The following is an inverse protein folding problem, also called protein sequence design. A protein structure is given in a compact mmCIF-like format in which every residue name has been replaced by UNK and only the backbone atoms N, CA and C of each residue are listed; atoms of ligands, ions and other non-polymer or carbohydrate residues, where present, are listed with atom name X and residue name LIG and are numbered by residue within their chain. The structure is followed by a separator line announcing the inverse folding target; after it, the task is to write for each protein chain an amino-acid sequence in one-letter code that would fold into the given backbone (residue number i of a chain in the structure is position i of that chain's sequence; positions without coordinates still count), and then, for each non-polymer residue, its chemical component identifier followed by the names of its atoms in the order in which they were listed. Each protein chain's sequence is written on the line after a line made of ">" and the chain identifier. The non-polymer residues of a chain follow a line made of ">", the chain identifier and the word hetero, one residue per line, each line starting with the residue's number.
data_IF_969691975560
#
_entry.id   IF_969691975560
#
_cell.length_a   1.000
_cell.length_b   1.000
_cell.length_c   1.000
_cell.angle_alpha   90.00
_cell.angle_beta   90.00
_cell.angle_gamma   90.00
#
_symmetry.space_group_name_H-M   'P 1'
#
loop_
_entity.id
_entity.type
_entity.pdbx_description
1 polymer ?
#
# COMPACT_ATOMS: atom_id res chain seq x y z
N UNK A 1 0.42 -15.47 30.12
CA UNK A 1 1.84 -15.09 29.42
C UNK A 1 1.15 -13.53 28.61
N UNK A 2 0.20 -13.76 28.24
CA UNK A 2 -0.29 -12.33 27.89
C UNK A 2 -0.68 -11.02 28.75
N UNK A 3 -1.39 -11.82 29.53
CA UNK A 3 -2.14 -11.08 30.28
C UNK A 3 -1.05 -10.38 30.91
N UNK A 4 0.29 -11.13 31.77
CA UNK A 4 1.43 -10.62 32.40
C UNK A 4 2.27 -9.49 31.69
N UNK A 5 2.19 -10.10 30.15
CA UNK A 5 2.92 -9.17 28.83
C UNK A 5 1.94 -7.53 28.88
N UNK A 6 0.88 -7.64 28.52
CA UNK A 6 0.27 -6.32 28.31
C UNK A 6 0.09 -5.70 30.00
N UNK A 7 0.12 -6.12 30.99
CA UNK A 7 0.40 -5.68 32.48
C UNK A 7 1.16 -4.62 32.65
N UNK A 8 2.75 -5.31 32.38
CA UNK A 8 4.10 -4.75 32.13
C UNK A 8 4.11 -3.73 31.41
N UNK A 9 4.00 -4.02 29.69
CA UNK A 9 4.09 -3.05 28.80
C UNK A 9 3.15 -2.05 27.88
N UNK A 10 1.81 -2.15 28.49
CA UNK A 10 0.72 -1.25 28.33
C UNK A 10 0.01 -1.18 29.66
N UNK A 11 -0.06 -0.73 30.92
CA UNK A 11 -0.57 -0.66 31.66
C UNK A 11 -1.91 -0.13 31.59
N UNK A 12 -1.99 1.17 30.91
CA UNK A 12 -2.92 2.40 30.85
C UNK A 12 -4.10 1.26 29.51
N UNK A 13 -3.56 0.89 28.34
CA UNK A 13 -4.21 0.36 27.78
C UNK A 13 -5.09 -0.81 28.24
N UNK A 14 -4.20 -1.79 29.39
CA UNK A 14 -4.74 -2.84 29.49
C UNK A 14 -5.93 -2.89 30.79
N UNK A 15 -5.99 -1.87 31.40
CA UNK A 15 -6.80 -1.45 32.27
C UNK A 15 -8.25 -1.07 31.31
N UNK A 16 -8.60 -0.97 30.05
CA UNK A 16 -9.08 -0.65 29.03
C UNK A 16 -10.15 -1.95 28.62
N UNK A 17 -9.21 -3.20 28.47
CA UNK A 17 -9.08 -4.90 27.91
C UNK A 17 -9.11 -5.77 29.11
N UNK A 18 -10.10 -5.42 29.84
CA UNK A 18 -9.76 -6.82 31.01
C UNK A 18 -9.39 -8.36 30.65
N UNK A 19 -10.32 -8.69 29.26
CA UNK A 19 -10.51 -9.53 28.50
C UNK A 19 -9.78 -10.25 27.55
N UNK A 20 -8.31 -8.65 27.70
CA UNK A 20 -7.54 -9.29 26.97
C UNK A 20 -6.84 -11.00 26.77
N UNK A 21 -6.57 -11.53 27.70
CA UNK A 21 -5.94 -12.60 27.74
C UNK A 21 -6.85 -14.17 26.80
N UNK A 22 -8.25 -13.64 27.29
CA UNK A 22 -9.56 -14.75 26.59
C UNK A 22 -9.40 -14.29 24.97
N UNK A 23 -9.41 -12.92 24.76
CA UNK A 23 -9.52 -12.25 23.20
C UNK A 23 -9.31 -13.22 22.73
N UNK A 24 -7.31 -12.92 22.79
CA UNK A 24 -6.36 -13.54 22.69
C UNK A 24 -6.51 -15.01 22.08
N UNK A 25 -6.65 -16.00 22.97
CA UNK A 25 -6.90 -17.57 23.02
C UNK A 25 -7.91 -17.89 21.88
N UNK A 26 -8.97 -16.84 21.80
CA UNK A 26 -10.32 -17.38 21.44
C UNK A 26 -10.31 -16.46 19.75
N UNK A 27 -9.53 -15.61 19.54
CA UNK A 27 -8.95 -14.90 17.66
C UNK A 27 -8.14 -15.63 16.86
N UNK A 28 -8.87 -16.24 15.90
CA UNK A 28 -8.06 -16.93 14.83
C UNK A 28 -6.79 -15.94 14.32
N UNK A 29 -5.63 -16.70 14.50
CA UNK A 29 -4.21 -16.17 13.82
C UNK A 29 -4.42 -15.99 11.63
N UNK A 30 -4.71 -14.22 11.90
CA UNK A 30 -5.28 -14.56 10.44
C UNK A 30 -3.14 -14.10 9.77
N UNK A 31 -3.11 -14.73 8.65
CA UNK A 31 -2.18 -14.42 7.64
C UNK A 31 -2.05 -13.58 6.86
N UNK A 32 -1.55 -12.72 6.77
CA UNK A 32 -1.14 -11.50 5.25
C UNK A 32 -0.84 -11.92 3.72
N UNK A 33 -1.42 -11.87 2.91
CA UNK A 33 -1.18 -12.09 1.84
C UNK A 33 -0.49 -11.28 0.23
N UNK A 34 0.29 -11.41 -0.28
CA UNK A 34 -0.37 -10.65 -1.24
C UNK A 34 -0.20 -12.06 -2.88
N UNK A 35 -1.52 -11.40 -3.36
CA UNK A 35 -1.93 -12.22 -4.64
C UNK A 35 -1.22 -10.97 -5.86
N UNK A 36 -0.11 -12.01 -6.80
CA UNK A 36 0.27 -11.50 -8.34
C UNK A 36 0.01 -12.00 -9.26
N UNK A 37 -0.94 -11.78 -10.28
CA UNK A 37 -1.96 -12.63 -11.33
C UNK A 37 -1.19 -11.76 -12.50
N UNK A 38 -1.77 -12.84 -13.39
CA UNK A 38 -1.30 -12.21 -14.84
C UNK A 38 -1.18 -12.98 -15.92
N UNK A 39 -2.04 -12.79 -16.94
CA UNK A 39 -2.69 -11.49 -17.15
C UNK A 39 -4.43 -11.55 -16.63
N UNK A 40 -4.80 -10.31 -16.24
CA UNK A 40 -6.10 -10.02 -15.51
C UNK A 40 -6.89 -10.13 -16.12
N UNK A 41 -7.24 -10.13 -17.22
CA UNK A 41 -8.69 -10.56 -17.98
C UNK A 41 -8.01 -11.98 -19.35
N UNK A 42 -9.19 -12.69 -18.90
CA UNK A 42 -9.19 -14.37 -20.25
C UNK A 42 -10.90 -14.38 -20.47
N UNK A 43 -10.78 -13.57 -22.09
CA UNK A 43 -12.11 -13.55 -22.29
C UNK A 43 -13.39 -12.81 -22.50
N UNK A 44 -14.46 -12.87 -21.57
CA UNK A 44 -15.15 -11.83 -20.84
C UNK A 44 -15.03 -12.16 -19.60
N UNK A 45 -13.71 -11.88 -18.76
CA UNK A 45 -13.83 -12.00 -17.44
C UNK A 45 -12.40 -11.36 -16.95
N UNK A 46 -12.32 -10.39 -16.09
CA UNK A 46 -11.66 -9.35 -16.01
C UNK A 46 -11.21 -9.28 -14.43
N UNK A 47 -10.38 -9.09 -13.94
CA UNK A 47 -9.72 -9.32 -12.26
C UNK A 47 -9.44 -7.78 -12.30
N UNK A 48 -10.11 -7.42 -11.01
CA UNK A 48 -10.17 -6.17 -11.07
C UNK A 48 -10.03 -6.02 -8.97
N UNK A 49 -9.51 -5.02 -8.56
CA UNK A 49 -8.92 -5.01 -6.88
C UNK A 49 -8.22 -6.00 -6.67
N UNK A 50 -8.47 -6.53 -5.27
CA UNK A 50 -8.11 -7.75 -4.65
C UNK A 50 -7.69 -8.61 -5.30
N UNK A 51 -8.59 -8.74 -6.22
CA UNK A 51 -8.60 -10.19 -7.13
C UNK A 51 -7.61 -10.37 -7.94
N UNK A 52 -7.23 -9.13 -8.64
CA UNK A 52 -5.62 -8.48 -9.51
C UNK A 52 -4.45 -8.19 -8.71
N UNK A 53 -4.52 -7.51 -7.37
CA UNK A 53 -3.36 -7.25 -7.19
C UNK A 53 -3.94 -6.97 -5.08
N UNK A 54 -3.88 -8.42 -4.40
CA UNK A 54 -4.37 -7.77 -3.23
C UNK A 54 -3.15 -7.40 -2.57
N UNK A 55 -3.08 -6.90 -1.79
CA UNK A 55 -1.48 -6.04 -0.73
C UNK A 55 -1.50 -6.17 0.49
N UNK A 56 -0.52 -6.08 1.22
CA UNK A 56 -0.76 -5.74 2.51
C UNK A 56 -1.10 -4.45 3.26
N UNK A 57 -1.21 -4.59 4.89
CA UNK A 57 -2.17 -3.04 4.48
C UNK A 57 -1.50 -1.70 5.28
N UNK A 58 -0.28 -2.36 5.04
CA UNK A 58 1.12 -1.13 5.32
C UNK A 58 0.78 0.32 4.90
N UNK A 59 0.26 0.36 4.15
CA UNK A 59 0.13 1.68 3.77
C UNK A 59 -1.42 2.18 3.22
N UNK A 60 -2.00 0.96 3.63
CA UNK A 60 -3.78 1.45 3.38
C UNK A 60 -4.37 1.96 2.13
N UNK A 61 -3.55 1.44 1.27
CA UNK A 61 -4.04 2.09 -0.18
C UNK A 61 -4.57 0.88 -0.97
N UNK A 62 -4.56 -0.33 -0.45
CA UNK A 62 -5.54 -1.49 -1.46
C UNK A 62 -7.18 -0.95 -1.79
N UNK A 63 -7.93 -0.19 -0.36
CA UNK A 63 -9.27 0.34 -1.34
C UNK A 63 -9.08 1.22 -2.71
N UNK A 64 -8.19 2.35 -1.81
CA UNK A 64 -8.03 3.11 -3.18
C UNK A 64 -7.55 2.61 -4.28
N UNK A 65 -7.25 1.82 -4.78
CA UNK A 65 -6.28 1.29 -5.71
C UNK A 65 -7.93 0.70 -6.26
N UNK A 66 -8.23 -0.07 -5.63
CA UNK A 66 -9.48 -0.71 -6.03
C UNK A 66 -10.84 0.47 -6.51
N UNK A 67 -10.82 1.62 -5.45
CA UNK A 67 -11.70 2.48 -6.17
C UNK A 67 -11.21 3.06 -7.90
N UNK A 68 -9.72 2.81 -7.93
CA UNK A 68 -9.10 3.78 -9.26
C UNK A 68 -9.00 3.00 -9.92
N UNK A 69 -8.99 1.48 -9.41
CA UNK A 69 -9.20 0.61 -10.70
C UNK A 69 -10.96 0.32 -11.81
N UNK A 70 -12.02 0.82 -10.91
CA UNK A 70 -13.29 1.85 -11.44
C UNK A 70 -13.58 2.67 -11.96
N UNK A 71 -12.36 3.61 -11.77
CA UNK A 71 -12.05 5.11 -12.47
C UNK A 71 -11.88 4.70 -13.55
N UNK A 72 -10.48 4.11 -13.91
CA UNK A 72 -9.99 3.77 -15.08
C UNK A 72 -10.77 2.68 -16.01
N UNK A 73 -11.45 1.92 -15.21
CA UNK A 73 -12.29 0.88 -16.56
C UNK A 73 -13.40 1.63 -16.72
N UNK A 74 -14.24 2.55 -16.35
CA UNK A 74 -15.10 3.59 -16.52
C UNK A 74 -14.55 4.46 -17.98
N UNK A 75 -13.50 5.28 -17.70
CA UNK A 75 -12.57 6.15 -18.47
C UNK A 75 -12.27 5.21 -19.87
N UNK A 76 -12.04 3.79 -19.72
CA UNK A 76 -11.58 2.87 -21.16
C UNK A 76 -13.21 2.41 -21.89
N UNK A 77 -13.76 2.18 -20.77
CA UNK A 77 -15.42 2.09 -21.62
C UNK A 77 -15.87 3.18 -22.53
N UNK A 78 -15.88 4.39 -21.94
CA UNK A 78 -16.18 5.51 -23.12
C UNK A 78 -15.33 5.67 -23.66
N UNK A 79 -13.45 5.56 -23.76
CA UNK A 79 -12.81 5.69 -24.62
C UNK A 79 -12.86 4.85 -25.95
N UNK A 80 -13.76 3.45 -26.02
CA UNK A 80 -13.58 2.00 -26.73
C UNK A 80 -15.06 2.14 -27.03
N UNK A 81 -15.99 3.29 -26.70
CA UNK A 81 -16.99 2.79 -27.17
C UNK A 81 -17.70 1.63 -26.92
N UNK A 82 -17.39 0.77 -25.40
CA UNK A 82 -17.93 -0.45 -25.43
C UNK A 82 -17.53 -1.42 -25.53
N UNK A 83 -16.31 -1.39 -26.42
CA UNK A 83 -15.58 -2.28 -26.84
C UNK A 83 -14.98 -2.92 -25.60
N UNK A 84 -15.55 -4.00 -25.06
CA UNK A 84 -14.92 -4.82 -23.83
C UNK A 84 -13.57 -5.55 -24.03
N UNK A 85 -13.47 -6.16 -25.22
CA UNK A 85 -12.18 -6.80 -25.85
C UNK A 85 -11.09 -5.90 -25.48
N UNK A 86 -11.01 -4.48 -26.29
CA UNK A 86 -10.15 -3.87 -25.88
C UNK A 86 -9.83 -2.88 -24.72
N UNK A 87 -10.84 -3.04 -23.99
CA UNK A 87 -11.53 -2.20 -22.90
C UNK A 87 -10.20 -3.14 -21.58
N UNK A 88 -10.79 -4.47 -21.54
CA UNK A 88 -10.03 -5.61 -20.86
C UNK A 88 -8.62 -5.39 -21.51
N UNK A 89 -7.75 -5.77 -22.43
CA UNK A 89 -6.86 -5.35 -22.92
C UNK A 89 -5.87 -4.39 -22.12
N UNK A 90 -6.82 -3.51 -22.37
CA UNK A 90 -6.14 -2.02 -21.90
C UNK A 90 -6.18 -2.12 -20.43
N UNK A 91 -7.02 -1.81 -20.33
CA UNK A 91 -7.09 -2.32 -18.72
C UNK A 91 -6.06 -3.34 -17.53
N UNK A 92 -6.02 -4.06 -18.15
CA UNK A 92 -4.62 -5.37 -18.00
C UNK A 92 -3.40 -4.31 -18.14
N UNK A 93 -2.97 -4.33 -19.09
CA UNK A 93 -2.11 -3.69 -19.62
C UNK A 93 -1.29 -2.53 -18.87
N UNK A 94 -2.26 -1.29 -18.97
CA UNK A 94 -2.18 -0.04 -18.09
C UNK A 94 -2.12 -0.24 -16.81
N UNK A 95 -3.11 -1.01 -16.05
CA UNK A 95 -2.87 -1.22 -14.70
C UNK A 95 -2.36 -2.12 -13.90
N UNK A 96 -1.53 -3.14 -14.29
CA UNK A 96 -0.43 -4.15 -13.80
C UNK A 96 0.50 -3.93 -13.50
N UNK A 97 1.37 -2.22 -14.14
CA UNK A 97 2.18 -1.78 -13.43
C UNK A 97 2.04 -1.24 -12.09
N UNK A 98 1.01 -0.64 -11.92
CA UNK A 98 0.57 -0.16 -10.77
C UNK A 98 0.68 -0.65 -9.55
N UNK A 99 -0.57 -1.79 -10.04
CA UNK A 99 -0.79 -3.28 -8.87
C UNK A 99 0.61 -3.56 -8.30
N UNK A 100 1.79 -4.01 -9.55
CA UNK A 100 2.87 -4.19 -8.78
C UNK A 100 3.57 -3.58 -7.81
N UNK A 101 3.70 -1.75 -8.38
CA UNK A 101 3.85 -1.59 -7.81
C UNK A 101 3.82 -0.86 -5.95
N UNK A 102 2.59 -0.37 -6.12
CA UNK A 102 1.54 -0.83 -4.75
C UNK A 102 1.99 -1.85 -3.71
N UNK A 103 2.34 -3.13 -4.47
CA UNK A 103 2.72 -4.55 -3.47
C UNK A 103 3.99 -4.00 -3.07
N UNK A 104 4.97 -3.82 -3.88
CA UNK A 104 6.09 -3.56 -3.66
C UNK A 104 6.48 -2.37 -2.71
N UNK A 105 5.69 -1.00 -2.88
CA UNK A 105 5.69 -0.15 -1.41
C UNK A 105 4.77 -0.51 -0.62
N UNK A 106 4.10 -1.47 -0.16
CA UNK A 106 3.20 -2.12 0.85
C UNK A 106 4.41 -2.69 1.59
N UNK A 107 5.27 -3.75 1.20
CA UNK A 107 6.04 -4.56 1.43
C UNK A 107 7.15 -3.50 2.28
N UNK A 108 7.90 -2.89 1.58
CA UNK A 108 8.99 -1.92 1.66
C UNK A 108 8.38 -1.05 3.08
N UNK A 109 6.95 -0.64 2.84
CA UNK A 109 6.31 0.01 4.31
C UNK A 109 6.45 -0.77 5.47
N UNK A 110 6.04 -2.11 4.88
CA UNK A 110 6.03 -2.76 6.32
C UNK A 110 7.82 -3.01 6.97
N UNK A 111 8.53 -3.26 5.78
CA UNK A 111 9.75 -3.19 6.74
C UNK A 111 10.20 -2.05 7.21
N UNK A 112 9.91 -0.81 6.99
CA UNK A 112 10.11 0.71 7.79
C UNK A 112 9.52 0.37 9.13
N UNK A 113 8.14 0.08 9.01
CA UNK A 113 7.49 -0.07 10.14
C UNK A 113 7.74 -1.32 11.16
N UNK A 114 8.23 -2.10 10.87
CA UNK A 114 8.92 -3.06 11.72
C UNK A 114 10.55 -2.84 12.26
N UNK A 115 11.55 -2.18 11.29
CA UNK A 115 12.97 -2.40 11.68
C UNK A 115 13.43 -1.08 11.35
N UNK A 116 12.89 -0.60 10.53
CA UNK A 116 13.71 1.08 10.38
C UNK A 116 13.21 1.89 11.51
N UNK A 117 12.15 2.00 11.52
CA UNK A 117 11.81 3.25 13.12
C UNK A 117 12.44 3.48 14.31
N UNK A 118 13.52 2.42 14.26
CA UNK A 118 14.29 2.24 15.61
C UNK A 118 15.57 2.66 15.46
N UNK A 119 15.94 2.92 13.73
CA UNK A 119 17.43 3.44 13.41
C UNK A 119 17.38 4.76 13.56
N UNK A 120 17.93 5.17 14.42
CA UNK A 120 18.72 6.57 14.64
C UNK A 120 18.91 7.20 13.30
N UNK A 121 19.86 6.63 12.30
CA UNK A 121 20.25 7.05 11.16
C UNK A 121 19.09 7.03 10.01
N UNK A 122 17.76 6.07 9.82
CA UNK A 122 16.66 6.44 9.30
C UNK A 122 15.82 7.70 9.49
N UNK A 123 15.90 7.42 10.95
CA UNK A 123 15.22 8.78 11.44
C UNK A 123 15.87 10.38 11.31
N UNK A 124 16.87 10.45 11.43
CA UNK A 124 17.50 11.50 11.02
C UNK A 124 17.60 11.78 9.72
N UNK A 125 17.35 11.03 8.52
CA UNK A 125 17.45 11.28 6.71
C UNK A 125 15.79 11.73 7.01
N UNK A 126 14.82 11.03 8.08
CA UNK A 126 13.70 11.19 7.91
C UNK A 126 12.96 12.94 8.20
N UNK A 127 14.28 13.37 8.83
CA UNK A 127 14.23 14.98 9.38
C UNK A 127 14.61 15.71 8.59
N UNK A 128 15.76 15.23 7.67
CA UNK A 128 16.19 15.70 6.59
C UNK A 128 15.22 16.10 5.31
N UNK A 129 14.75 15.01 4.71
CA UNK A 129 13.59 15.12 3.90
C UNK A 129 12.52 15.69 4.26
N UNK A 130 11.69 16.20 5.56
CA UNK A 130 10.87 16.31 5.55
C UNK A 130 11.36 18.05 5.66
N UNK A 131 12.70 18.47 6.40
CA UNK A 131 13.01 19.69 6.14
C UNK A 131 12.92 20.36 4.92
N UNK A 132 14.20 19.58 4.02
CA UNK A 132 13.81 19.63 2.42
C UNK A 132 13.18 19.51 1.88
N UNK A 133 12.01 18.98 1.70
CA UNK A 133 10.46 18.89 0.86
C UNK A 133 9.49 20.42 1.83
N UNK A 134 10.30 20.77 2.78
CA UNK A 134 9.47 21.62 3.16
C UNK A 134 10.13 23.24 2.54
N UNK A 135 10.95 23.34 2.43
CA UNK A 135 12.13 24.46 1.70
C UNK A 135 11.83 24.65 0.26
N UNK A 136 11.86 23.11 -0.47
CA UNK A 136 11.67 22.89 -2.13
C UNK A 136 10.63 21.87 -2.46
N UNK A 137 9.29 22.35 -2.25
CA UNK A 137 8.29 21.65 -2.51
C UNK A 137 8.24 21.38 -4.21
N UNK A 138 8.15 21.64 -4.67
CA UNK A 138 8.43 21.72 -6.36
C UNK A 138 9.84 21.12 -6.78
N UNK A 139 10.51 20.16 -5.81
CA UNK A 139 11.77 19.47 -6.19
C UNK A 139 11.97 18.13 -5.07
N UNK A 140 10.99 18.41 -4.02
CA UNK A 140 11.12 16.76 -3.09
C UNK A 140 9.75 16.28 -2.73
N UNK A 141 9.43 15.72 -2.87
CA UNK A 141 7.89 14.65 -2.32
C UNK A 141 8.18 13.30 -2.20
N UNK A 142 8.20 13.78 -0.61
CA UNK A 142 8.63 12.29 0.12
C UNK A 142 7.75 11.01 -0.48
N UNK A 143 8.30 10.08 -0.41
CA UNK A 143 7.85 8.97 -1.00
C UNK A 143 6.50 8.44 -0.53
N UNK A 144 6.14 8.84 0.54
CA UNK A 144 5.01 8.76 1.55
C UNK A 144 3.91 9.53 0.84
N UNK A 145 4.34 10.70 1.03
CA UNK A 145 3.17 11.61 0.51
C UNK A 145 2.96 11.60 -1.30
N UNK A 146 3.76 11.20 -2.07
CA UNK A 146 3.25 10.77 -3.28
C UNK A 146 2.23 9.40 -3.35
N UNK A 147 2.85 8.82 -2.46
CA UNK A 147 1.51 7.06 -2.44
C UNK A 147 -0.14 7.56 -1.82
N UNK A 148 0.11 8.57 -1.18
CA UNK A 148 -0.96 8.66 0.17
C UNK A 148 -1.71 9.88 0.04
N UNK A 149 -0.92 10.84 -0.36
CA UNK A 149 -1.76 12.22 -0.58
C UNK A 149 -1.60 12.97 -1.58
N UNK A 150 -1.00 12.21 -2.85
CA UNK A 150 -1.57 12.47 -4.49
C UNK A 150 -1.93 11.29 -5.79
N UNK A 151 -2.16 12.31 -6.58
CA UNK A 151 -2.67 11.55 -7.57
C UNK A 151 -1.79 10.66 -8.91
N UNK A 152 -0.41 11.05 -7.96
CA UNK A 152 0.68 10.26 -8.60
C UNK A 152 0.48 8.45 -8.73
N UNK A 153 0.32 8.22 -9.79
CA UNK A 153 0.70 7.12 -10.38
C UNK A 153 1.40 5.97 -9.21
N UNK A 154 1.42 4.50 -8.52
CA UNK A 154 1.93 4.13 -8.09
C UNK A 154 3.01 3.48 -8.80
N UNK A 155 3.30 2.95 -10.07
CA UNK A 155 4.32 2.99 -10.68
C UNK A 155 5.50 4.28 -10.81
N UNK A 156 4.92 5.18 -10.49
CA UNK A 156 5.68 6.54 -10.40
C UNK A 156 6.42 6.62 -9.81
N UNK A 157 5.12 6.61 -8.65
CA UNK A 157 6.08 7.00 -7.07
C UNK A 157 6.79 5.93 -7.01
N UNK A 158 6.61 4.68 -6.95
CA UNK A 158 7.47 3.42 -6.66
C UNK A 158 9.26 3.91 -7.65
N UNK A 159 9.10 4.30 -8.86
CA UNK A 159 10.13 4.46 -8.98
C UNK A 159 11.19 5.74 -8.54
N UNK A 160 10.50 6.95 -8.63
CA UNK A 160 10.96 7.89 -8.04
C UNK A 160 11.60 7.53 -6.10
N UNK A 161 10.16 6.88 -5.94
CA UNK A 161 10.94 6.17 -4.43
C UNK A 161 12.27 5.30 -4.32
N UNK A 162 12.42 4.75 -5.30
CA UNK A 162 13.90 4.15 -5.86
C UNK A 162 15.14 5.06 -5.78
N UNK A 163 14.59 6.00 -6.31
CA UNK A 163 16.03 6.77 -7.14
C UNK A 163 16.35 7.99 -5.59
N UNK A 164 15.14 7.79 -4.17
CA UNK A 164 14.94 8.76 -3.60
C UNK A 164 16.20 8.05 -1.93
N UNK A 165 15.89 6.58 -2.63
CA UNK A 165 16.49 5.43 -1.47
C UNK A 165 18.27 5.42 -1.64
N UNK A 166 18.70 5.83 -2.97
CA UNK A 166 20.10 5.89 -3.38
C UNK A 166 20.28 7.20 -2.89
N UNK A 167 20.03 8.20 -2.72
CA UNK A 167 20.40 9.28 -2.42
C UNK A 167 20.53 9.86 -1.03
#
# INVERSE_FOLDING_TARGET
>A
EVDAFFKETFPDFYALMPEIADQWENHPLSSLAIMRSYPWHVNKTVLMGDAAHATVPFYGQGMNAGFEDCTVMWELMQKHNEDWDKVFEEYSVTRKPDGDALQELSLYNYLVMRDYVADPKFLLRKKIEAKFSKLYPEKWMPLYSQVTFSDIRYSVAYAEGQRQIVM
#
